data_IF_002069006695
#
_entry.id   IF_002069006695
#
_cell.length_a   1.000
_cell.length_b   1.000
_cell.length_c   1.000
_cell.angle_alpha   90.00
_cell.angle_beta   90.00
_cell.angle_gamma   90.00
#
_symmetry.space_group_name_H-M   'P 1'
#
loop_
_entity.id
_entity.type
_entity.pdbx_description
1 polymer ?
#
# COMPACT_ATOMS: atom_id res chain seq x y z
N UNK A 1 10.99 15.92 -5.71
CA UNK A 1 9.61 15.18 -5.08
C UNK A 1 9.08 14.29 -5.92
N UNK A 2 9.07 12.97 -5.44
CA UNK A 2 8.25 11.98 -6.40
C UNK A 2 6.22 12.81 -5.85
N UNK A 3 6.14 12.25 -7.51
CA UNK A 3 4.30 12.73 -7.17
C UNK A 3 3.36 11.31 -6.86
N UNK A 4 3.51 11.29 -5.78
CA UNK A 4 2.49 10.18 -4.97
C UNK A 4 1.48 10.11 -5.09
N UNK A 5 0.39 11.33 -5.97
CA UNK A 5 -0.97 10.86 -6.77
C UNK A 5 -0.84 10.81 -8.25
N UNK A 6 0.41 10.18 -8.91
CA UNK A 6 0.21 9.45 -10.21
C UNK A 6 -0.27 8.20 -10.35
N UNK A 7 0.24 6.74 -8.95
CA UNK A 7 -0.26 6.14 -9.18
C UNK A 7 -1.69 5.98 -8.37
N UNK A 8 -1.92 6.61 -7.47
CA UNK A 8 -3.25 6.83 -6.81
C UNK A 8 -4.35 6.80 -7.91
N UNK A 9 -3.98 7.88 -8.88
CA UNK A 9 -4.91 8.18 -9.68
C UNK A 9 -5.20 7.41 -10.97
N UNK A 10 -4.12 6.52 -11.42
CA UNK A 10 -3.69 5.61 -11.43
C UNK A 10 -4.56 4.20 -11.85
N UNK A 11 -5.38 3.74 -10.36
CA UNK A 11 -5.97 3.18 -9.92
C UNK A 11 -7.37 3.41 -9.62
N UNK A 12 -7.90 4.93 -9.48
CA UNK A 12 -8.87 5.92 -9.72
C UNK A 12 -9.41 5.52 -11.06
N UNK A 13 -8.68 5.36 -12.01
CA UNK A 13 -8.94 5.23 -13.77
C UNK A 13 -9.30 3.58 -13.14
N UNK A 14 -8.88 2.75 -13.15
CA UNK A 14 -8.93 1.17 -13.36
C UNK A 14 -10.55 1.03 -13.25
N UNK A 15 -10.59 1.84 -11.44
CA UNK A 15 -12.18 1.65 -11.04
C UNK A 15 -13.31 2.34 -11.66
N UNK A 16 -12.72 3.49 -12.37
CA UNK A 16 -14.01 3.93 -13.54
C UNK A 16 -14.34 3.18 -14.35
N UNK A 17 -12.52 2.63 -15.10
CA UNK A 17 -13.61 1.50 -16.55
C UNK A 17 -14.01 0.39 -15.91
N UNK A 18 -14.02 -0.22 -14.82
CA UNK A 18 -14.47 -1.16 -14.46
C UNK A 18 -16.09 -0.88 -14.02
N UNK A 19 -16.46 0.63 -13.51
CA UNK A 19 -17.36 0.79 -13.49
C UNK A 19 -18.21 1.39 -14.51
N UNK A 20 -18.09 1.38 -15.74
CA UNK A 20 -18.48 1.85 -17.03
C UNK A 20 -18.84 0.46 -17.79
N UNK A 21 -18.49 -0.68 -17.29
CA UNK A 21 -18.73 -1.93 -18.22
C UNK A 21 -20.42 -1.71 -18.25
N UNK A 22 -20.86 -1.59 -19.19
CA UNK A 22 -22.38 -1.93 -19.27
C UNK A 22 -23.85 -3.03 -19.03
N UNK A 23 -22.65 -4.17 -19.01
CA UNK A 23 -23.49 -5.12 -18.61
C UNK A 23 -23.38 -5.48 -17.14
N UNK A 24 -24.35 -5.61 -16.08
CA UNK A 24 -24.35 -5.73 -14.53
C UNK A 24 -23.68 -6.66 -14.41
N UNK A 25 -23.89 -7.86 -15.07
CA UNK A 25 -23.34 -9.16 -14.75
C UNK A 25 -21.55 -8.99 -14.88
N UNK A 26 -21.25 -8.91 -16.38
CA UNK A 26 -19.87 -8.53 -16.08
C UNK A 26 -19.08 -7.82 -15.54
N UNK A 27 -20.00 -6.31 -14.90
CA UNK A 27 -19.50 -5.33 -13.95
C UNK A 27 -19.16 -6.05 -12.76
N UNK A 28 -20.19 -6.84 -12.26
CA UNK A 28 -19.90 -7.45 -10.99
C UNK A 28 -18.81 -8.57 -10.21
N UNK A 29 -18.59 -9.02 -11.62
CA UNK A 29 -17.66 -10.19 -11.79
C UNK A 29 -16.03 -9.70 -12.13
N UNK A 30 -16.18 -8.60 -12.39
CA UNK A 30 -14.84 -7.67 -13.24
C UNK A 30 -14.35 -6.90 -11.76
N UNK A 31 -15.46 -6.41 -11.04
CA UNK A 31 -15.10 -6.53 -9.82
C UNK A 31 -14.47 -6.72 -8.81
N UNK A 32 -15.55 -8.04 -8.82
CA UNK A 32 -14.93 -9.07 -7.71
C UNK A 32 -13.57 -9.34 -8.07
N UNK A 33 -13.13 -9.76 -8.77
CA UNK A 33 -12.07 -10.09 -9.83
C UNK A 33 -10.35 -9.21 -8.93
N UNK A 34 -10.97 -7.99 -8.73
CA UNK A 34 -9.73 -7.24 -8.44
C UNK A 34 -10.58 -7.07 -6.86
N UNK A 35 -11.17 -7.17 -6.29
CA UNK A 35 -11.15 -7.50 -5.19
C UNK A 35 -10.74 -8.33 -4.29
N UNK A 36 -10.96 -9.69 -5.02
CA UNK A 36 -10.36 -10.63 -4.03
C UNK A 36 -8.57 -10.47 -4.44
N UNK A 37 -7.67 -9.90 -5.41
CA UNK A 37 -6.79 -9.55 -5.61
C UNK A 37 -6.23 -8.49 -4.41
N UNK A 38 -6.89 -7.58 -4.44
CA UNK A 38 -6.51 -6.65 -3.18
C UNK A 38 -5.88 -6.74 -2.14
N UNK A 39 -6.31 -8.15 -1.14
CA UNK A 39 -5.20 -8.35 0.05
C UNK A 39 -3.81 -8.77 -0.86
N UNK A 40 -3.46 -9.43 -1.66
CA UNK A 40 -2.50 -9.41 -2.63
C UNK A 40 -1.58 -8.03 -2.64
N UNK A 41 -1.92 -7.38 -3.32
CA UNK A 41 -1.53 -5.92 -3.66
C UNK A 41 -1.25 -5.26 -2.38
N UNK A 42 -1.81 -5.31 -1.70
CA UNK A 42 -1.81 -4.61 -0.45
C UNK A 42 -0.74 -5.39 0.66
N UNK A 43 -0.48 -6.63 0.48
CA UNK A 43 0.70 -7.16 1.21
C UNK A 43 1.79 -7.35 0.44
N UNK A 44 1.71 -7.36 -1.07
CA UNK A 44 3.06 -6.64 -1.39
C UNK A 44 3.27 -5.15 -1.18
N UNK A 45 2.63 -4.17 -1.27
CA UNK A 45 2.98 -2.65 -1.01
C UNK A 45 3.57 -2.45 0.36
N UNK A 46 2.98 -3.06 1.23
CA UNK A 46 3.23 -3.27 2.69
C UNK A 46 5.15 -3.97 2.86
N UNK A 47 5.06 -5.11 2.21
CA UNK A 47 6.76 -5.89 2.13
C UNK A 47 7.16 -4.80 1.55
N UNK A 48 6.55 -4.14 0.36
CA UNK A 48 8.11 -2.69 -0.53
C UNK A 48 8.45 -1.73 0.28
N UNK A 49 7.34 -1.24 1.09
CA UNK A 49 7.57 -0.34 2.52
C UNK A 49 8.62 -0.77 3.52
N UNK A 50 8.54 -2.10 4.04
CA UNK A 50 8.95 -2.41 5.17
C UNK A 50 10.60 -2.17 4.58
N UNK A 51 10.56 -3.29 3.00
CA UNK A 51 11.79 -2.99 3.01
C UNK A 51 13.08 -1.55 2.69
N UNK A 52 11.99 -0.72 2.18
CA UNK A 52 12.67 0.52 2.02
C UNK A 52 12.83 1.34 3.48
N UNK A 53 12.10 0.99 4.45
CA UNK A 53 12.02 1.29 6.01
C UNK A 53 13.47 0.84 6.45
N UNK A 54 14.00 -0.48 6.41
CA UNK A 54 14.67 -1.50 6.46
C UNK A 54 15.75 -0.83 5.65
N UNK A 55 15.98 -0.53 4.52
CA UNK A 55 17.57 0.33 3.91
C UNK A 55 17.64 1.59 4.54
N UNK A 56 16.75 2.67 4.91
CA UNK A 56 16.78 3.87 5.23
C UNK A 56 17.28 3.59 6.67
N UNK A 57 16.65 2.27 7.64
CA UNK A 57 17.70 1.82 9.09
C UNK A 57 19.01 1.59 9.45
N UNK A 58 19.10 1.09 7.94
CA UNK A 58 20.48 0.50 7.85
C UNK A 58 21.98 1.81 7.91
N UNK A 59 21.33 3.15 7.87
CA UNK A 59 22.60 4.08 8.04
C UNK A 59 21.93 5.22 8.72
N UNK A 60 20.27 4.91 9.08
CA UNK A 60 19.58 6.44 9.78
C UNK A 60 19.45 5.59 11.29
N UNK A 61 19.37 6.59 12.38
CA UNK A 61 18.57 6.43 13.52
C UNK A 61 16.80 6.34 13.52
N UNK A 62 15.95 5.45 14.07
CA UNK A 62 14.84 5.73 14.07
C UNK A 62 13.89 7.03 13.82
N UNK A 63 14.65 8.20 14.95
CA UNK A 63 14.52 9.86 14.48
C UNK A 63 14.59 10.52 13.60
N UNK A 64 15.47 10.09 12.70
CA UNK A 64 15.86 10.61 11.41
C UNK A 64 15.00 10.32 9.94
N UNK A 65 14.58 8.55 10.33
CA UNK A 65 13.76 7.82 9.70
C UNK A 65 12.43 8.32 10.14
N UNK A 66 12.11 8.55 11.18
CA UNK A 66 10.95 9.49 11.35
C UNK A 66 10.65 10.82 10.85
N UNK A 67 11.48 11.54 10.66
CA UNK A 67 11.34 12.70 10.15
C UNK A 67 11.76 12.89 8.66
N UNK A 68 12.20 12.10 8.06
CA UNK A 68 12.61 11.80 6.29
C UNK A 68 11.19 11.35 6.44
N UNK A 69 10.40 10.65 6.37
CA UNK A 69 8.95 10.12 5.88
C UNK A 69 7.99 10.75 6.87
N UNK A 70 7.85 11.53 7.56
CA UNK A 70 6.57 12.10 8.38
C UNK A 70 5.77 11.74 8.92
N UNK A 71 6.78 10.61 9.76
CA UNK A 71 5.63 9.51 10.73
C UNK A 71 6.11 9.93 11.67
N UNK A 72 5.13 8.92 13.18
CA UNK A 72 5.93 9.01 14.19
C UNK A 72 7.06 7.62 14.54
N UNK A 73 7.96 7.64 15.26
CA UNK A 73 9.13 7.09 15.60
C UNK A 73 8.59 5.56 16.13
N UNK A 74 7.73 5.50 16.81
CA UNK A 74 6.41 4.15 17.00
C UNK A 74 6.49 3.74 15.42
N UNK A 75 5.55 4.48 14.94
CA UNK A 75 5.83 3.58 13.54
C UNK A 75 6.77 3.18 12.33
N UNK A 76 7.69 4.02 12.60
CA UNK A 76 9.11 3.43 12.17
C UNK A 76 9.09 2.09 12.42
N UNK A 77 9.03 1.88 13.64
CA UNK A 77 9.68 0.72 14.35
C UNK A 77 8.44 -0.47 14.04
N UNK A 78 6.61 0.06 14.15
CA UNK A 78 6.33 -1.36 13.47
C UNK A 78 6.14 -2.06 12.08
N UNK A 79 6.66 -0.49 11.19
CA UNK A 79 6.96 -1.16 9.83
C UNK A 79 7.63 -1.62 9.74
N UNK A 80 9.17 -1.48 10.66
CA UNK A 80 10.51 -2.76 10.51
C UNK A 80 10.24 -3.84 10.90
N UNK A 81 9.47 -4.09 11.87
CA UNK A 81 9.83 -5.41 12.46
C UNK A 81 8.17 -5.79 11.70
N UNK A 82 7.81 -5.76 10.76
CA UNK A 82 6.71 -6.02 9.97
C UNK A 82 5.47 -6.81 10.80
N UNK A 83 5.16 -5.82 11.93
CA UNK A 83 4.42 -6.12 12.74
C UNK A 83 2.98 -5.61 12.19
N UNK A 84 2.10 -5.99 11.25
CA UNK A 84 0.67 -5.86 10.70
C UNK A 84 -0.56 -6.33 11.79
N UNK A 85 -1.53 -5.09 12.29
CA UNK A 85 -2.75 -5.62 13.33
C UNK A 85 -3.50 -6.59 12.96
N UNK A 86 -3.36 -7.10 11.59
CA UNK A 86 -3.98 -8.24 11.12
C UNK A 86 -3.25 -9.82 11.74
N UNK A 87 -2.10 -9.83 12.11
CA UNK A 87 -1.90 -11.27 12.75
C UNK A 87 -2.54 -11.43 13.64
N UNK A 88 -3.97 -11.61 13.72
CA UNK A 88 -4.25 -12.00 15.22
C UNK A 88 -4.80 -13.70 14.12
N UNK A 89 -4.53 -14.76 14.87
CA UNK A 89 -4.63 -16.43 14.33
C UNK A 89 -6.23 -16.02 15.14
#
# INVERSE_FOLDING_TARGET
>A
MIDNSAPADALRAVIADLAAVPDPVERARALAAVLDAVPGFQAELRAARQAAVIELRATRSLAEVAAALGISVPRVSQIASGVSRSAKK
#
